data_IF_639321557476
#
_entry.id   IF_639321557476
#
_cell.length_a   1.000
_cell.length_b   1.000
_cell.length_c   1.000
_cell.angle_alpha   90.00
_cell.angle_beta   90.00
_cell.angle_gamma   90.00
#
_symmetry.space_group_name_H-M   'P 1'
#
loop_
_entity.id
_entity.type
_entity.pdbx_description
1 polymer ?
#
# COMPACT_ATOMS: atom_id res chain seq x y z
N UNK A 1 3.36 2.62 0.90
CA UNK A 1 2.40 1.74 0.40
C UNK A 1 1.50 1.54 1.74
N UNK A 2 0.53 1.80 2.92
CA UNK A 2 -0.34 1.81 3.62
C UNK A 2 -0.94 0.44 4.12
N UNK A 3 -1.38 -0.07 5.04
CA UNK A 3 -2.47 -1.34 5.19
C UNK A 3 -3.68 -0.75 4.59
N UNK A 4 -4.17 0.26 4.56
CA UNK A 4 -5.40 0.46 3.80
C UNK A 4 -5.69 0.20 2.36
N UNK A 5 -3.90 0.88 2.10
CA UNK A 5 -4.18 0.49 0.12
C UNK A 5 -4.05 -0.90 0.06
N UNK A 6 -3.32 -1.22 1.07
CA UNK A 6 -2.34 -3.12 0.51
C UNK A 6 -3.97 -4.10 1.10
N UNK A 7 -4.57 -3.68 1.53
CA UNK A 7 -5.87 -4.18 1.86
C UNK A 7 -6.97 -4.06 0.45
N UNK A 8 -6.77 -3.19 0.01
CA UNK A 8 -7.81 -2.83 -1.37
C UNK A 8 -7.01 -3.64 -2.26
N UNK A 9 -5.42 -3.91 -2.52
CA UNK A 9 -4.59 -4.62 -3.20
C UNK A 9 -5.01 -5.94 -3.22
N UNK A 10 -4.83 -6.70 -1.91
CA UNK A 10 -4.91 -7.80 -1.76
C UNK A 10 -6.15 -8.63 -1.96
N UNK A 11 -7.38 -7.59 -1.43
CA UNK A 11 -8.67 -8.10 -1.64
C UNK A 11 -9.00 -7.77 -2.99
N UNK A 12 -9.02 -6.75 -3.88
CA UNK A 12 -8.64 -6.66 -5.16
C UNK A 12 -8.30 -7.93 -5.53
N UNK A 13 -7.25 -8.32 -5.70
CA UNK A 13 -6.16 -9.59 -6.23
C UNK A 13 -6.67 -11.41 -6.00
N UNK A 14 -7.54 -11.30 -4.82
CA UNK A 14 -8.24 -12.34 -4.34
C UNK A 14 -9.35 -12.55 -5.23
N UNK A 15 -10.09 -11.66 -5.21
CA UNK A 15 -11.47 -11.72 -6.08
C UNK A 15 -10.86 -12.02 -7.77
N UNK A 16 -10.06 -11.40 -8.22
CA UNK A 16 -9.58 -11.31 -9.74
C UNK A 16 -9.21 -13.28 -9.72
N UNK A 17 -8.71 -13.66 -8.75
CA UNK A 17 -8.68 -15.51 -8.86
C UNK A 17 -9.96 -16.25 -8.92
N UNK A 18 -11.09 -15.16 -8.57
CA UNK A 18 -12.14 -16.39 -8.66
C UNK A 18 -12.77 -15.78 -9.77
N UNK A 19 -12.87 -14.94 -10.86
CA UNK A 19 -12.82 -15.00 -11.93
C UNK A 19 -11.75 -15.03 -13.21
N UNK A 20 -10.72 -15.41 -12.96
CA UNK A 20 -10.07 -16.17 -13.54
C UNK A 20 -10.20 -17.56 -13.65
N UNK A 21 -10.75 -18.49 -12.39
CA UNK A 21 -11.21 -19.58 -12.28
C UNK A 21 -12.37 -19.87 -13.17
N UNK A 22 -13.12 -18.72 -13.35
CA UNK A 22 -14.36 -18.89 -14.10
C UNK A 22 -14.14 -18.74 -15.32
N UNK A 23 -13.12 -18.02 -15.90
CA UNK A 23 -13.38 -17.66 -17.07
C UNK A 23 -12.60 -18.61 -17.81
N UNK A 24 -11.28 -19.16 -16.76
CA UNK A 24 -10.69 -20.44 -17.66
C UNK A 24 -11.80 -21.44 -17.77
N UNK A 25 -12.75 -22.17 -16.73
CA UNK A 25 -13.80 -23.33 -16.72
C UNK A 25 -14.74 -22.50 -18.11
N UNK A 26 -14.68 -21.71 -18.57
CA UNK A 26 -15.31 -20.94 -19.90
C UNK A 26 -14.50 -21.22 -20.81
N UNK A 27 -13.70 -21.43 -21.09
CA UNK A 27 -12.27 -21.37 -21.70
C UNK A 27 -12.12 -19.83 -22.48
N UNK A 28 -12.21 -18.59 -21.82
CA UNK A 28 -12.18 -17.44 -22.09
C UNK A 28 -11.01 -17.14 -21.47
N UNK A 29 -9.66 -16.70 -22.18
CA UNK A 29 -9.09 -17.05 -21.87
C UNK A 29 -7.71 -15.70 -22.22
N UNK A 30 -9.16 -14.53 -22.10
CA UNK A 30 -8.21 -13.31 -22.42
C UNK A 30 -7.41 -12.63 -21.72
N UNK A 31 -7.40 -12.78 -20.40
CA UNK A 31 -5.98 -12.83 -19.41
C UNK A 31 -5.09 -13.82 -19.43
N UNK A 32 -4.93 -14.69 -20.11
CA UNK A 32 -4.14 -15.21 -20.24
C UNK A 32 -3.70 -15.75 -22.03
N UNK A 33 -2.99 -14.75 -22.25
CA UNK A 33 -2.68 -14.86 -23.45
C UNK A 33 -1.52 -15.86 -23.97
N UNK A 34 -0.39 -16.70 -22.85
CA UNK A 34 0.34 -17.74 -23.51
C UNK A 34 -0.52 -19.29 -22.94
N UNK A 35 -1.51 -18.70 -21.81
CA UNK A 35 -2.53 -20.15 -22.38
C UNK A 35 -3.31 -20.55 -23.17
N UNK A 36 -3.61 -19.18 -23.98
CA UNK A 36 -4.47 -19.12 -25.08
C UNK A 36 -3.75 -19.45 -26.24
N UNK A 37 -2.35 -19.27 -26.53
CA UNK A 37 -1.57 -19.71 -26.99
C UNK A 37 -1.30 -21.70 -27.61
N UNK A 38 -1.78 -21.90 -26.11
CA UNK A 38 -1.95 -23.46 -26.27
C UNK A 38 -2.96 -24.44 -26.55
N UNK A 39 -3.79 -23.13 -26.79
CA UNK A 39 -5.32 -23.93 -27.77
C UNK A 39 -4.99 -25.08 -28.71
N UNK A 40 -5.73 -26.43 -29.06
CA UNK A 40 -5.83 -26.81 -30.02
C UNK A 40 -5.92 -26.14 -31.24
N UNK A 41 -6.32 -27.30 -32.42
CA UNK A 41 -6.86 -26.82 -33.83
C UNK A 41 -7.99 -26.00 -33.45
N UNK A 42 -9.03 -26.36 -32.63
CA UNK A 42 -10.46 -25.66 -32.58
C UNK A 42 -10.55 -24.71 -31.41
N UNK A 43 -9.19 -24.20 -30.99
CA UNK A 43 -8.96 -22.87 -30.26
C UNK A 43 -9.50 -23.37 -28.64
N UNK A 44 -9.91 -24.11 -28.32
CA UNK A 44 -10.11 -25.24 -27.05
C UNK A 44 -9.06 -25.39 -26.08
N UNK A 45 -8.45 -25.61 -24.90
CA UNK A 45 -7.92 -26.16 -23.77
C UNK A 45 -8.56 -27.60 -23.52
N UNK A 46 -7.74 -28.87 -23.70
CA UNK A 46 -7.54 -30.19 -23.10
C UNK A 46 -8.81 -29.93 -21.47
N UNK A 47 -9.50 -30.78 -21.36
CA UNK A 47 -10.66 -30.58 -20.11
C UNK A 47 -9.73 -30.91 -18.67
N UNK A 48 -8.77 -31.83 -19.01
CA UNK A 48 -8.00 -32.26 -18.33
C UNK A 48 -7.09 -31.56 -17.61
N UNK A 49 -6.49 -30.23 -18.88
CA UNK A 49 -5.57 -29.48 -18.05
C UNK A 49 -6.51 -28.34 -17.78
N UNK A 50 -7.64 -27.68 -17.85
CA UNK A 50 -8.37 -26.47 -17.30
C UNK A 50 -8.82 -27.00 -15.83
N UNK A 51 -8.93 -28.58 -15.41
CA UNK A 51 -9.18 -28.51 -14.42
C UNK A 51 -7.61 -28.62 -13.10
N UNK A 52 -6.61 -29.19 -13.95
CA UNK A 52 -5.48 -28.74 -13.38
C UNK A 52 -4.90 -26.58 -12.91
N UNK A 53 -5.19 -25.94 -13.73
CA UNK A 53 -5.07 -24.44 -14.09
C UNK A 53 -6.22 -24.09 -13.26
N UNK A 54 -7.20 -24.72 -12.75
CA UNK A 54 -8.60 -23.98 -12.21
C UNK A 54 -8.88 -24.36 -10.56
N UNK A 55 -7.70 -25.86 -10.22
CA UNK A 55 -7.33 -26.01 -9.12
C UNK A 55 -6.16 -25.56 -8.68
N UNK A 56 -4.65 -24.97 -9.40
CA UNK A 56 -3.65 -24.10 -9.25
C UNK A 56 -4.37 -22.52 -8.59
N UNK A 57 -5.09 -22.07 -9.45
CA UNK A 57 -5.66 -20.89 -9.16
C UNK A 57 -6.76 -21.41 -7.64
N UNK A 58 -7.19 -22.01 -7.56
CA UNK A 58 -8.14 -21.93 -5.77
C UNK A 58 -7.02 -22.63 -4.84
N UNK A 59 -6.20 -23.17 -5.19
CA UNK A 59 -4.69 -23.32 -4.09
C UNK A 59 -4.23 -21.89 -3.61
N UNK A 60 -3.53 -21.09 -5.17
CA UNK A 60 -3.12 -19.83 -4.73
C UNK A 60 -4.05 -18.99 -4.16
N UNK A 61 -5.43 -19.12 -4.16
CA UNK A 61 -6.52 -18.01 -3.34
C UNK A 61 -6.28 -18.46 -1.98
N UNK A 62 -5.98 -19.62 -1.58
CA UNK A 62 -6.40 -20.23 -0.07
C UNK A 62 -4.68 -19.72 0.03
N UNK A 63 -3.95 -19.67 -0.25
CA UNK A 63 -2.84 -19.86 0.53
C UNK A 63 -2.86 -18.40 0.60
N UNK A 64 -3.36 -17.00 -0.63
CA UNK A 64 -3.42 -15.87 -0.44
C UNK A 64 -4.02 -14.94 0.80
N UNK A 65 -5.19 -15.95 0.95
CA UNK A 65 -6.43 -15.90 2.13
C UNK A 65 -5.49 -15.86 3.23
N UNK A 66 -5.13 -17.44 3.41
CA UNK A 66 -4.49 -17.52 4.94
C UNK A 66 -3.13 -16.49 5.28
N UNK A 67 -2.21 -16.03 4.02
CA UNK A 67 -1.00 -15.00 4.18
C UNK A 67 -1.90 -13.93 4.90
N UNK A 68 -2.25 -13.09 4.22
CA UNK A 68 -3.07 -12.13 4.40
C UNK A 68 -3.91 -11.53 4.96
N UNK A 69 -4.72 -13.05 5.91
CA UNK A 69 -6.14 -13.29 7.11
C UNK A 69 -5.88 -11.94 7.71
N UNK A 70 -5.17 -11.49 8.26
CA UNK A 70 -5.26 -10.27 9.60
C UNK A 70 -5.37 -9.10 8.59
N UNK A 71 -4.84 -8.92 7.33
CA UNK A 71 -4.90 -7.32 6.74
C UNK A 71 -6.69 -7.65 6.14
N UNK A 72 -6.95 -8.85 5.80
CA UNK A 72 -8.50 -9.30 5.10
C UNK A 72 -9.47 -8.76 6.55
N UNK A 73 -9.00 -9.50 7.47
CA UNK A 73 -10.23 -9.29 8.84
C UNK A 73 -10.17 -7.52 9.70
N UNK A 74 -8.74 -7.32 9.50
CA UNK A 74 -8.22 -5.86 9.27
C UNK A 74 -9.75 -4.75 9.43
N UNK A 75 -9.83 -4.46 10.23
CA UNK A 75 -11.22 -3.61 10.52
C UNK A 75 -11.04 -1.87 10.58
N UNK A 76 -11.13 -1.30 9.07
CA UNK A 76 -10.90 0.28 9.30
C UNK A 76 -12.00 0.70 8.86
N UNK A 77 -12.22 2.14 9.89
CA UNK A 77 -13.50 2.61 10.25
C UNK A 77 -13.49 3.55 9.38
N UNK A 78 -14.57 3.76 8.89
CA UNK A 78 -14.89 4.98 7.41
C UNK A 78 -14.68 6.28 7.55
N UNK A 79 -14.69 6.79 8.88
CA UNK A 79 -14.41 7.96 9.32
C UNK A 79 -12.81 8.27 9.55
N UNK A 80 -12.12 7.29 8.58
CA UNK A 80 -10.59 7.41 9.19
C UNK A 80 -10.24 7.94 7.34
N UNK A 81 -11.01 7.49 6.58
CA UNK A 81 -11.21 7.80 5.17
C UNK A 81 -11.52 9.23 4.64
N UNK A 82 -13.11 9.08 5.27
CA UNK A 82 -13.93 10.42 5.22
C UNK A 82 -14.39 10.74 6.35
N UNK A 83 -13.43 11.69 7.30
CA UNK A 83 -14.62 11.62 8.48
C UNK A 83 -15.45 12.86 8.71
N UNK A 84 -15.55 13.46 7.19
CA UNK A 84 -16.37 14.68 6.71
C UNK A 84 -17.92 14.13 6.58
N UNK A 85 -17.96 13.13 5.96
CA UNK A 85 -19.21 12.18 5.24
C UNK A 85 -19.86 11.60 6.35
N UNK A 86 -18.87 10.84 7.69
CA UNK A 86 -19.37 10.38 8.84
C UNK A 86 -20.09 10.91 9.72
N UNK A 87 -21.69 10.12 9.90
CA UNK A 87 -22.63 10.84 10.92
C UNK A 87 -22.33 10.01 11.87
N UNK A 88 -22.24 8.96 12.73
CA UNK A 88 -22.77 8.54 13.49
C UNK A 88 -21.39 8.71 14.78
N UNK A 89 -21.40 9.42 15.05
CA UNK A 89 -20.79 9.97 15.72
C UNK A 89 -20.33 9.67 17.22
N UNK A 90 -21.81 9.15 17.60
CA UNK A 90 -22.38 7.83 18.73
C UNK A 90 -21.74 6.71 18.85
N UNK A 91 -21.10 6.25 17.41
CA UNK A 91 -20.62 4.83 17.70
C UNK A 91 -18.87 4.81 17.59
N UNK A 92 -18.32 6.10 17.53
CA UNK A 92 -17.27 5.92 18.37
C UNK A 92 -16.75 5.76 19.49
N UNK A 93 -15.85 5.11 20.12
CA UNK A 93 -15.29 5.03 21.29
C UNK A 93 -15.40 6.82 22.33
N UNK A 94 -15.74 6.91 23.43
CA UNK A 94 -16.21 8.08 24.05
C UNK A 94 -15.16 9.02 24.04
N UNK A 95 -13.82 8.44 23.95
CA UNK A 95 -12.84 9.37 24.31
C UNK A 95 -12.31 10.13 22.95
N UNK A 96 -12.93 9.18 21.98
CA UNK A 96 -12.71 9.81 19.98
C UNK A 96 -13.75 11.11 20.13
N UNK A 97 -14.81 11.40 21.03
CA UNK A 97 -15.92 11.92 20.02
C UNK A 97 -15.44 13.37 20.23
N UNK A 98 -15.40 13.72 21.16
CA UNK A 98 -15.20 15.17 21.25
C UNK A 98 -14.06 15.60 20.15
N UNK A 99 -12.74 14.97 19.92
CA UNK A 99 -12.11 15.37 19.06
C UNK A 99 -12.38 15.25 17.75
N UNK A 100 -13.09 14.61 17.57
CA UNK A 100 -13.62 14.37 16.46
C UNK A 100 -15.20 15.22 15.98
N UNK A 101 -15.75 15.83 16.73
CA UNK A 101 -17.32 16.89 16.71
C UNK A 101 -16.23 18.28 16.17
N UNK A 102 -14.86 17.98 17.13
CA UNK A 102 -13.77 19.42 16.59
C UNK A 102 -13.11 19.34 14.83
N UNK A 103 -13.09 17.94 14.78
CA UNK A 103 -12.21 17.90 13.53
C UNK A 103 -13.22 17.85 12.43
N UNK A 104 -14.51 17.66 12.54
CA UNK A 104 -15.80 17.51 11.80
C UNK A 104 -16.02 19.23 11.55
N UNK A 105 -16.13 19.87 12.63
CA UNK A 105 -16.62 21.51 12.32
C UNK A 105 -15.24 22.36 11.94
N UNK A 106 -13.94 21.53 11.84
CA UNK A 106 -12.53 22.31 11.28
C UNK A 106 -12.74 22.73 10.28
N UNK A 107 -13.28 23.98 9.31
CA UNK A 107 -13.19 24.23 7.86
C UNK A 107 -11.86 24.29 7.51
N UNK A 108 -11.20 24.09 7.83
CA UNK A 108 -9.12 24.10 7.34
C UNK A 108 -8.98 22.76 7.15
N UNK A 109 -8.95 21.72 7.97
CA UNK A 109 -9.18 20.21 8.10
C UNK A 109 -9.83 20.07 6.70
N UNK A 110 -11.41 19.72 7.21
CA UNK A 110 -12.34 19.97 5.63
C UNK A 110 -11.48 19.69 4.66
N UNK A 111 -11.15 21.20 4.40
CA UNK A 111 -10.55 21.92 3.30
C UNK A 111 -9.45 20.67 2.62
N UNK A 112 -8.76 20.50 3.40
CA UNK A 112 -7.05 20.02 3.05
C UNK A 112 -7.64 18.48 2.60
N UNK A 113 -8.88 17.28 3.54
CA UNK A 113 -9.18 16.40 3.42
C UNK A 113 -9.50 16.19 1.75
N UNK A 114 -10.63 17.40 1.00
CA UNK A 114 -10.71 17.53 0.28
C UNK A 114 -9.53 17.87 -1.09
N UNK A 115 -8.10 18.98 -0.90
CA UNK A 115 -7.41 18.84 -1.49
C UNK A 115 -6.51 17.90 -1.26
N UNK A 116 -5.92 17.10 -0.99
CA UNK A 116 -4.87 16.40 -0.26
C UNK A 116 -5.07 14.91 -0.05
N UNK A 117 -6.31 14.54 0.05
CA UNK A 117 -6.56 13.55 1.02
C UNK A 117 -6.41 12.89 2.13
N UNK A 118 -6.83 11.99 2.76
CA UNK A 118 -6.37 11.70 4.08
C UNK A 118 -4.80 11.32 4.56
N UNK A 119 -4.36 10.73 3.97
CA UNK A 119 -3.01 10.26 4.16
C UNK A 119 -1.82 11.45 4.53
N UNK A 120 -2.07 12.59 3.68
CA UNK A 120 -0.99 13.49 4.30
C UNK A 120 -2.06 14.38 5.01
N UNK A 121 -3.32 14.62 5.11
CA UNK A 121 -4.25 15.40 6.18
C UNK A 121 -3.64 14.77 7.32
N UNK A 122 -4.01 13.42 7.54
CA UNK A 122 -3.53 12.96 9.20
C UNK A 122 -2.20 13.11 9.63
N UNK A 123 -1.08 13.44 8.87
CA UNK A 123 -0.06 13.96 9.31
C UNK A 123 0.43 15.02 9.69
N UNK A 124 -0.30 16.02 9.13
CA UNK A 124 -0.84 17.51 9.26
C UNK A 124 -1.73 17.74 10.45
N UNK A 125 -2.88 17.02 10.28
CA UNK A 125 -3.15 16.94 11.94
C UNK A 125 -2.68 16.27 13.15
N UNK A 126 -1.92 15.36 13.19
CA UNK A 126 -1.53 14.76 14.24
C UNK A 126 -1.36 15.13 15.60
N UNK A 127 -0.66 16.84 15.72
CA UNK A 127 -0.73 17.62 17.17
C UNK A 127 -1.91 18.01 17.67
N UNK A 128 -3.09 18.26 16.45
CA UNK A 128 -4.08 19.17 17.23
C UNK A 128 -5.19 17.56 17.06
N UNK A 129 -5.06 16.53 16.69
CA UNK A 129 -5.91 15.77 17.00
C UNK A 129 -5.14 14.18 17.44
N UNK A 130 -4.60 14.50 18.65
CA UNK A 130 -4.05 12.72 19.00
C UNK A 130 -4.70 12.03 19.08
N UNK A 131 -5.50 11.57 20.05
CA UNK A 131 -6.17 10.96 19.70
C UNK A 131 -6.58 10.29 18.89
N UNK A 132 -7.25 10.98 17.73
CA UNK A 132 -7.64 10.36 16.52
C UNK A 132 -6.36 9.90 15.85
N UNK A 133 -5.59 10.27 15.99
CA UNK A 133 -3.66 10.01 15.28
C UNK A 133 -3.73 8.95 16.33
N UNK A 134 -3.68 8.11 17.24
CA UNK A 134 -3.26 7.05 17.64
C UNK A 134 -4.04 6.18 16.89
N UNK A 135 -5.03 6.53 16.78
CA UNK A 135 -6.23 5.14 15.80
C UNK A 135 -5.63 5.02 14.63
N UNK A 136 -5.39 6.11 14.02
CA UNK A 136 -4.30 6.37 12.33
C UNK A 136 -3.23 5.62 11.94
N UNK A 137 -2.34 6.34 13.15
CA UNK A 137 -0.90 6.13 12.88
C UNK A 137 -0.41 4.49 12.26
N UNK A 138 -1.08 3.74 12.89
CA UNK A 138 -0.98 2.22 12.66
C UNK A 138 -1.18 1.90 11.53
N UNK A 139 -2.43 2.41 10.81
CA UNK A 139 -2.93 2.07 9.67
C UNK A 139 -2.16 2.87 7.98
N UNK A 140 -1.47 3.76 8.85
CA UNK A 140 -0.53 4.86 7.62
C UNK A 140 0.79 4.42 7.68
N UNK A 141 1.53 4.48 8.75
CA UNK A 141 3.02 4.31 9.29
C UNK A 141 3.38 2.64 8.82
N UNK A 142 2.66 1.76 8.95
CA UNK A 142 3.25 0.72 9.06
C UNK A 142 2.98 -0.16 7.97
N UNK A 143 3.84 -1.46 7.84
CA UNK A 143 4.32 -2.15 6.30
C UNK A 143 3.47 -3.45 6.27
N UNK A 144 2.74 -3.13 5.19
CA UNK A 144 1.80 -4.17 5.22
C UNK A 144 2.52 -5.34 4.81
N UNK A 145 4.06 -6.18 4.25
CA UNK A 145 4.41 -6.92 4.13
C UNK A 145 5.58 -7.06 4.92
N UNK A 146 6.05 -8.32 5.15
CA UNK A 146 7.45 -8.73 5.62
C UNK A 146 8.62 -8.53 4.42
N UNK A 147 7.85 -8.60 3.31
CA UNK A 147 8.66 -7.81 1.96
C UNK A 147 9.15 -6.59 1.65
N UNK A 148 8.24 -5.82 1.83
CA UNK A 148 8.72 -4.06 1.67
C UNK A 148 10.09 -3.78 3.32
N UNK A 149 9.68 -4.90 4.18
CA UNK A 149 10.98 -4.78 5.77
C UNK A 149 12.20 -5.32 5.32
N UNK A 150 12.18 -6.65 4.68
CA UNK A 150 13.08 -7.32 4.08
C UNK A 150 13.71 -6.69 2.85
N UNK A 151 13.43 -6.08 2.31
CA UNK A 151 13.91 -4.91 0.58
C UNK A 151 14.22 -3.74 1.67
N UNK A 152 13.67 -3.69 2.97
CA UNK A 152 14.50 -2.51 3.97
C UNK A 152 16.03 -2.85 4.15
N UNK A 153 16.02 -4.36 4.86
CA UNK A 153 16.96 -4.49 5.47
C UNK A 153 18.19 -4.96 4.31
N UNK A 154 17.62 -5.36 3.16
CA UNK A 154 18.63 -5.81 2.05
C UNK A 154 19.36 -4.42 1.15
N UNK A 155 18.63 -3.38 1.45
CA UNK A 155 18.78 -2.00 0.91
C UNK A 155 20.54 -1.52 2.14
N UNK A 156 19.89 -1.70 3.65
CA UNK A 156 20.81 -1.51 4.65
C UNK A 156 21.90 -2.06 4.47
N UNK A 157 21.99 -3.41 4.67
CA UNK A 157 22.99 -4.56 4.01
C UNK A 157 24.29 -3.84 2.44
N UNK A 158 23.37 -3.75 1.73
CA UNK A 158 24.23 -3.12 0.51
C UNK A 158 24.61 -1.69 0.53
N UNK A 159 24.36 -0.92 1.63
CA UNK A 159 24.78 0.49 2.35
C UNK A 159 25.89 -0.07 2.91
N UNK A 160 26.06 -0.69 3.74
CA UNK A 160 26.89 -0.91 4.72
C UNK A 160 28.25 -1.84 4.31
N UNK A 161 27.78 -2.77 3.45
CA UNK A 161 28.99 -3.80 3.00
C UNK A 161 29.95 -2.77 2.08
N UNK A 162 28.84 -2.24 0.72
CA UNK A 162 29.83 -2.47 -0.54
C UNK A 162 29.93 -1.14 -0.51
N UNK A 163 28.82 0.47 0.33
CA UNK A 163 29.33 1.69 -0.19
C UNK A 163 29.66 2.17 0.95
N UNK A 164 30.78 1.84 1.38
CA UNK A 164 31.32 1.81 2.48
C UNK A 164 31.81 3.49 2.84
N UNK A 165 32.15 4.52 2.13
CA UNK A 165 32.84 5.53 2.34
C UNK A 165 32.17 6.78 2.00
N UNK A 166 30.82 7.03 1.99
CA UNK A 166 30.32 8.25 1.39
C UNK A 166 28.58 8.26 2.03
N UNK A 167 28.04 7.32 2.25
CA UNK A 167 26.69 7.36 2.53
C UNK A 167 26.24 6.76 4.37
N UNK A 168 25.31 7.61 4.58
CA UNK A 168 24.67 7.44 6.04
C UNK A 168 23.33 7.38 5.75
N UNK A 169 22.78 6.43 6.65
CA UNK A 169 21.71 5.24 6.24
C UNK A 169 20.87 6.44 6.77
N UNK A 170 21.12 6.89 8.09
CA UNK A 170 20.10 7.22 9.08
C UNK A 170 19.80 8.98 8.85
N UNK A 171 20.61 9.59 8.32
CA UNK A 171 21.01 11.18 8.78
C UNK A 171 20.93 11.87 7.34
N UNK A 172 21.11 11.50 6.35
CA UNK A 172 21.39 11.57 5.00
C UNK A 172 20.11 11.25 4.26
N UNK A 173 19.63 10.64 4.45
CA UNK A 173 17.85 10.33 4.09
C UNK A 173 18.22 9.03 3.26
N UNK A 174 19.84 8.10 2.81
CA UNK A 174 20.38 7.25 1.70
C UNK A 174 19.55 6.24 1.37
N UNK A 175 18.57 6.18 2.32
CA UNK A 175 18.04 5.00 2.71
C UNK A 175 16.35 5.18 2.29
N UNK A 176 16.16 6.60 2.53
CA UNK A 176 14.75 6.95 2.20
C UNK A 176 14.58 6.92 0.44
N UNK A 177 16.10 7.37 0.03
CA UNK A 177 15.90 7.64 -1.50
C UNK A 177 16.06 5.84 -2.28
N UNK A 178 16.90 4.73 -1.35
CA UNK A 178 16.83 3.46 -2.03
C UNK A 178 15.89 3.24 -2.06
N UNK A 179 14.60 3.15 -1.03
CA UNK A 179 13.47 2.46 -1.20
C UNK A 179 12.09 3.23 -1.65
N UNK A 180 12.19 4.80 -1.95
CA UNK A 180 11.71 4.99 -2.66
C UNK A 180 11.69 5.25 -4.16
N UNK A 181 10.53 5.83 -4.38
CA UNK A 181 10.76 6.52 -6.29
C UNK A 181 11.03 7.95 -6.00
N UNK A 182 11.76 8.23 -5.07
CA UNK A 182 11.59 9.93 -5.22
C UNK A 182 13.01 10.51 -5.71
N UNK A 183 12.67 10.92 -6.93
CA UNK A 183 14.23 11.69 -7.52
C UNK A 183 14.58 12.59 -6.87
N UNK A 184 16.31 12.33 -6.21
CA UNK A 184 16.43 13.76 -5.93
C UNK A 184 16.90 14.56 -7.33
N UNK A 185 16.47 16.16 -6.60
CA UNK A 185 16.14 16.99 -7.87
C UNK A 185 17.78 17.88 -8.00
N UNK A 186 19.07 17.06 -8.58
CA UNK A 186 20.06 16.67 -8.81
C UNK A 186 20.17 18.79 -8.90
N UNK A 187 19.58 19.00 -10.11
CA UNK A 187 19.63 20.37 -10.67
C UNK A 187 19.68 21.43 -9.89
N UNK A 188 18.77 21.28 -8.68
CA UNK A 188 18.86 22.61 -7.72
C UNK A 188 19.97 21.96 -6.71
N UNK A 189 19.98 20.80 -6.37
CA UNK A 189 21.09 20.62 -5.59
C UNK A 189 22.54 21.09 -5.98
N UNK A 190 22.93 20.74 -7.12
CA UNK A 190 24.03 21.53 -7.92
C UNK A 190 24.31 22.58 -7.61
N UNK A 191 23.29 23.85 -7.71
CA UNK A 191 23.50 24.83 -8.20
C UNK A 191 23.67 25.72 -6.78
N UNK A 192 22.53 24.59 -5.37
CA UNK A 192 23.35 25.32 -4.24
C UNK A 192 24.39 24.83 -3.72
N UNK A 193 25.47 24.17 -4.30
CA UNK A 193 26.46 23.53 -3.80
C UNK A 193 27.81 24.28 -4.03
N UNK A 194 27.87 25.39 -3.02
CA UNK A 194 29.70 26.25 -3.39
C UNK A 194 30.73 25.28 -3.52
N UNK A 195 31.05 25.66 -4.75
CA UNK A 195 32.47 25.29 -5.32
C UNK A 195 33.56 25.06 -4.03
N UNK A 196 34.27 24.69 -3.52
CA UNK A 196 35.62 24.69 -2.75
C UNK A 196 36.66 25.33 -3.43
N UNK A 197 36.66 26.45 -3.49
CA UNK A 197 38.15 26.81 -3.98
C UNK A 197 39.30 26.18 -3.85
N UNK A 198 39.81 25.36 -4.85
CA UNK A 198 41.11 24.93 -4.56
C UNK A 198 42.27 25.91 -4.36
N UNK A 199 43.07 25.01 -2.86
CA UNK A 199 43.86 25.93 -3.12
C UNK A 199 45.38 25.34 -3.39
#
# INVERSE_FOLDING_TARGET
>A
MNFIKAKGIISSFIFRLDLYRTNINRQELIQFPNLKSCSDANGLIPEDKILIFTDHILQLKNDMKSRFQDLLELQICNWILDPISFESVKDLEPHLQMEFIDLKHDCEAQLVFKQVGYELTWIKLKDNYPQLWQQVKLLLLSFPSTYLVEKGFSVVVQLLMKQRNRLDICNKGDLRLALTNIKPDIVTLAATHQAQGSH
#
